data_IF_363145537391
#
_entry.id   IF_363145537391
#
_cell.length_a   1.000
_cell.length_b   1.000
_cell.length_c   1.000
_cell.angle_alpha   90.00
_cell.angle_beta   90.00
_cell.angle_gamma   90.00
#
_symmetry.space_group_name_H-M   'P 1'
#
loop_
_entity.id
_entity.type
_entity.pdbx_description
1 polymer ?
#
# COMPACT_ATOMS: atom_id res chain seq x y z
N UNK A 1 -2.01 4.28 -23.61
CA UNK A 1 -2.21 5.29 -22.48
C UNK A 1 -3.37 5.08 -21.67
N UNK A 2 -3.37 5.27 -20.70
CA UNK A 2 -5.06 5.17 -19.70
C UNK A 2 -4.86 5.98 -18.50
N UNK A 3 -6.15 6.33 -18.45
CA UNK A 3 -6.25 7.46 -17.29
C UNK A 3 -6.40 6.43 -15.77
N UNK A 4 -5.64 6.64 -14.88
CA UNK A 4 -5.57 6.33 -13.42
C UNK A 4 -5.16 6.98 -12.43
N UNK A 5 -6.07 6.35 -10.93
CA UNK A 5 -5.81 6.77 -9.87
C UNK A 5 -4.59 6.28 -9.12
N UNK A 6 -3.70 6.64 -8.65
CA UNK A 6 -2.59 5.89 -7.96
C UNK A 6 -2.73 6.14 -6.30
N UNK A 7 -3.49 4.90 -5.05
CA UNK A 7 -3.19 5.03 -3.76
C UNK A 7 -2.00 4.90 -3.65
N UNK A 8 -0.87 5.57 -2.90
CA UNK A 8 0.16 5.10 -2.13
C UNK A 8 -0.46 4.40 -0.93
N UNK A 9 0.96 3.77 0.15
CA UNK A 9 0.47 2.86 1.29
C UNK A 9 0.52 4.14 2.41
N UNK A 10 0.86 5.58 2.08
CA UNK A 10 0.36 6.79 2.86
C UNK A 10 -0.40 7.59 2.69
N UNK A 11 -1.51 6.62 1.72
CA UNK A 11 -2.82 7.47 1.74
C UNK A 11 -2.78 8.67 0.34
N UNK A 12 -1.48 9.12 0.04
CA UNK A 12 -1.02 10.17 -0.97
C UNK A 12 -2.15 8.79 -2.32
N UNK A 13 -2.68 9.89 -3.49
CA UNK A 13 -3.19 10.12 -4.49
C UNK A 13 -2.93 10.72 -5.56
N UNK A 14 -2.56 9.98 -6.87
CA UNK A 14 -1.97 10.86 -7.53
C UNK A 14 -2.84 10.49 -8.64
N UNK A 15 -3.26 11.25 -9.98
CA UNK A 15 -4.36 11.19 -10.82
C UNK A 15 -3.55 11.77 -11.93
N UNK A 16 -3.43 10.88 -13.16
CA UNK A 16 -2.78 11.31 -14.32
C UNK A 16 -3.00 9.90 -15.68
N UNK A 17 -2.28 10.04 -16.26
CA UNK A 17 -2.31 9.00 -17.28
C UNK A 17 -1.18 7.87 -17.68
N UNK A 18 -1.33 7.27 -17.19
CA UNK A 18 0.06 6.03 -17.36
C UNK A 18 0.35 5.60 -18.50
N UNK A 19 1.73 5.55 -18.75
CA UNK A 19 1.91 5.27 -20.04
C UNK A 19 2.04 3.07 -20.07
N UNK A 20 2.04 2.79 -20.56
CA UNK A 20 2.14 1.38 -20.55
C UNK A 20 2.15 0.49 -18.96
N UNK A 21 1.44 0.85 -18.38
CA UNK A 21 0.36 0.27 -16.98
C UNK A 21 0.24 -1.51 -17.42
N UNK A 22 1.98 -2.25 -17.03
CA UNK A 22 1.73 -3.57 -16.91
C UNK A 22 2.06 -4.13 -16.03
N UNK A 23 1.19 -5.03 -15.21
CA UNK A 23 1.52 -5.49 -13.54
C UNK A 23 2.75 -6.60 -13.72
N UNK A 24 3.19 -7.00 -14.83
CA UNK A 24 4.22 -8.14 -15.27
C UNK A 24 5.90 -6.98 -15.02
N UNK A 25 5.47 -5.96 -15.18
CA UNK A 25 7.13 -5.35 -14.71
C UNK A 25 6.73 -4.50 -13.21
N UNK A 26 7.97 -4.32 -12.62
CA UNK A 26 7.97 -3.52 -11.27
C UNK A 26 7.26 -2.40 -11.07
N UNK A 27 7.73 -1.39 -11.96
CA UNK A 27 7.11 -0.15 -11.79
C UNK A 27 6.32 0.27 -13.32
N UNK A 28 6.50 1.93 -13.14
CA UNK A 28 5.42 2.20 -14.36
C UNK A 28 5.25 3.86 -14.40
N UNK A 29 5.19 4.06 -15.45
CA UNK A 29 5.13 5.92 -15.99
C UNK A 29 3.61 6.72 -15.53
N UNK A 30 3.71 7.68 -15.13
CA UNK A 30 2.39 8.56 -15.15
C UNK A 30 2.83 10.22 -15.28
N UNK A 31 1.99 10.34 -16.51
CA UNK A 31 1.90 11.67 -16.54
C UNK A 31 0.60 12.03 -15.65
N UNK A 32 1.81 13.11 -14.62
CA UNK A 32 0.57 13.59 -13.60
C UNK A 32 -0.24 14.88 -14.31
N UNK A 33 -1.61 14.75 -13.84
CA UNK A 33 -2.46 15.72 -13.66
C UNK A 33 -2.23 16.53 -12.68
N UNK A 34 -2.51 17.88 -13.27
CA UNK A 34 -2.26 18.71 -12.16
C UNK A 34 -2.94 19.28 -10.78
N UNK A 35 -2.97 18.32 -9.73
CA UNK A 35 -3.79 17.99 -8.80
C UNK A 35 -2.72 18.58 -7.85
N UNK A 36 -3.32 19.29 -6.91
CA UNK A 36 -3.15 19.30 -5.39
C UNK A 36 -2.04 19.52 -4.90
N UNK A 37 -0.91 20.57 -4.94
CA UNK A 37 0.83 20.72 -4.59
C UNK A 37 2.08 19.81 -5.08
N UNK A 38 1.49 19.45 -6.36
CA UNK A 38 2.40 18.80 -7.66
C UNK A 38 2.82 19.24 -8.77
N UNK A 39 2.07 21.25 -8.38
CA UNK A 39 2.00 21.86 -9.67
C UNK A 39 3.63 22.42 -10.84
N UNK A 40 4.46 21.37 -10.37
CA UNK A 40 5.93 21.75 -10.82
C UNK A 40 6.37 19.90 -11.22
N UNK A 41 5.14 18.90 -11.32
CA UNK A 41 5.63 17.41 -11.51
C UNK A 41 4.86 17.04 -12.67
N UNK A 42 5.81 16.86 -13.81
CA UNK A 42 5.29 16.34 -15.17
C UNK A 42 5.06 15.33 -15.29
N UNK A 43 5.74 14.33 -14.89
CA UNK A 43 5.88 13.06 -15.15
C UNK A 43 6.40 12.23 -13.72
N UNK A 44 5.77 11.13 -13.35
CA UNK A 44 6.51 10.18 -12.44
C UNK A 44 6.20 9.06 -12.23
N UNK A 45 7.66 7.90 -12.05
CA UNK A 45 8.27 6.94 -12.14
C UNK A 45 7.88 6.07 -10.68
N UNK A 46 7.29 5.49 -10.90
CA UNK A 46 5.92 4.77 -9.82
C UNK A 46 6.27 2.92 -9.43
N UNK A 47 7.05 2.47 -8.39
CA UNK A 47 7.09 1.72 -8.50
C UNK A 47 6.25 0.95 -8.00
N UNK A 48 5.40 -0.64 -8.01
CA UNK A 48 4.45 -1.08 -7.80
C UNK A 48 4.51 -1.41 -5.96
N UNK A 49 5.91 -1.21 -5.29
CA UNK A 49 6.32 -1.34 -3.67
C UNK A 49 6.43 -0.33 -3.04
N UNK A 50 6.02 0.96 -4.13
CA UNK A 50 5.24 2.03 -3.14
C UNK A 50 3.55 1.86 -3.49
N UNK A 51 2.87 1.25 -4.20
CA UNK A 51 1.92 1.67 -4.71
C UNK A 51 0.46 0.54 -3.78
N UNK A 52 -0.23 1.17 -3.10
CA UNK A 52 -1.62 0.33 -2.20
C UNK A 52 -2.44 -0.26 -3.28
N UNK A 53 -3.08 0.75 -4.49
CA UNK A 53 -3.61 0.18 -5.38
C UNK A 53 -3.73 0.91 -6.29
N UNK A 54 -4.27 0.76 -7.48
CA UNK A 54 -4.28 1.42 -9.20
C UNK A 54 -5.67 1.07 -9.61
N UNK A 55 -6.60 2.50 -9.28
CA UNK A 55 -7.65 2.24 -10.22
C UNK A 55 -7.36 2.89 -11.63
N UNK A 56 -8.07 1.92 -12.53
CA UNK A 56 -8.07 1.91 -14.40
C UNK A 56 -9.24 2.02 -14.91
N UNK A 57 -9.05 2.88 -15.92
CA UNK A 57 -10.38 2.83 -16.55
C UNK A 57 -11.03 2.11 -16.75
N UNK A 58 -11.92 1.47 -16.53
CA UNK A 58 -12.79 0.84 -16.90
C UNK A 58 -13.81 0.57 -18.66
N UNK A 59 -13.32 -0.81 -18.89
CA UNK A 59 -13.98 -0.40 -20.35
C UNK A 59 -15.62 -0.92 -20.24
N UNK A 60 -16.58 0.07 -21.04
CA UNK A 60 -17.75 0.07 -20.58
C UNK A 60 -18.72 -1.38 -20.82
N UNK A 61 -17.92 -1.95 -21.69
CA UNK A 61 -18.68 -3.10 -22.31
C UNK A 61 -19.24 -4.52 -21.29
N UNK A 62 -18.39 -4.35 -20.08
CA UNK A 62 -18.20 -5.72 -19.35
C UNK A 62 -19.79 -5.65 -18.58
N UNK A 63 -20.44 -7.17 -18.88
CA UNK A 63 -21.49 -7.04 -18.51
C UNK A 63 -21.51 -7.62 -16.83
N UNK A 64 -22.38 -6.73 -16.56
CA UNK A 64 -22.76 -6.99 -14.98
C UNK A 64 -23.61 -8.06 -14.20
N UNK A 65 -22.12 -8.87 -14.08
CA UNK A 65 -22.52 -10.36 -13.21
C UNK A 65 -22.00 -10.21 -12.13
N UNK A 66 -21.86 -9.80 -11.35
CA UNK A 66 -21.23 -10.04 -9.87
C UNK A 66 -21.50 -11.13 -9.53
N UNK A 67 -20.43 -12.47 -9.54
CA UNK A 67 -20.64 -13.61 -9.34
C UNK A 67 -19.85 -14.32 -7.82
N UNK A 68 -18.85 -13.41 -7.16
CA UNK A 68 -18.09 -13.96 -6.15
C UNK A 68 -18.16 -12.94 -4.88
N UNK A 69 -18.32 -12.94 -3.85
CA UNK A 69 -18.02 -12.01 -2.80
C UNK A 69 -16.42 -12.31 -2.48
N UNK A 70 -15.47 -11.08 -2.30
CA UNK A 70 -14.18 -10.91 -2.06
C UNK A 70 -13.88 -10.12 -0.87
N UNK A 71 -13.30 -10.53 0.06
CA UNK A 71 -12.29 -9.63 0.68
C UNK A 71 -10.46 -9.62 0.69
N UNK A 72 -10.23 -8.51 -0.05
CA UNK A 72 -9.05 -7.70 -0.21
C UNK A 72 -8.42 -7.68 0.89
N UNK A 73 -7.58 -8.04 1.96
CA UNK A 73 -6.65 -7.75 2.81
C UNK A 73 -5.46 -7.12 2.62
N UNK A 74 -5.07 -5.73 3.06
CA UNK A 74 -4.00 -4.99 2.47
C UNK A 74 -3.08 -5.74 4.18
N UNK A 75 -1.63 -5.53 3.72
CA UNK A 75 -0.66 -5.37 4.63
C UNK A 75 -0.90 -4.28 5.86
N UNK A 76 -1.38 -3.23 5.63
CA UNK A 76 -1.82 -2.58 6.91
C UNK A 76 -2.86 -2.51 7.75
N UNK A 77 -3.77 -3.91 7.28
CA UNK A 77 -5.10 -3.74 8.10
C UNK A 77 -6.15 -3.49 7.23
N UNK A 78 -6.36 -2.93 6.15
CA UNK A 78 -7.20 -2.37 5.47
C UNK A 78 -7.73 -3.33 5.29
N UNK A 79 -9.30 -3.25 4.63
CA UNK A 79 -9.91 -4.63 4.25
C UNK A 79 -10.94 -3.54 2.65
N UNK A 80 -10.67 -4.39 1.71
CA UNK A 80 -11.69 -3.43 0.42
C UNK A 80 -12.89 -4.95 0.31
N UNK A 81 -14.23 -4.79 0.42
CA UNK A 81 -15.01 -5.93 0.48
C UNK A 81 -15.81 -5.44 -0.60
N UNK A 82 -16.39 -6.41 -1.74
CA UNK A 82 -17.11 -6.74 -2.84
C UNK A 82 -17.17 -7.65 -3.30
N UNK A 83 -17.94 -7.37 -4.35
CA UNK A 83 -17.81 -8.56 -5.62
C UNK A 83 -17.40 -8.37 -6.56
N UNK A 84 -16.64 -9.38 -6.85
CA UNK A 84 -15.45 -9.33 -7.96
C UNK A 84 -16.76 -9.94 -9.74
N UNK A 85 -16.45 -9.46 -10.45
CA UNK A 85 -17.22 -9.18 -11.55
C UNK A 85 -16.52 -10.00 -12.45
N UNK A 86 -16.49 -10.74 -13.56
CA UNK A 86 -15.86 -11.97 -14.49
C UNK A 86 -15.08 -12.12 -13.55
N UNK A 87 -13.49 -11.90 -14.12
CA UNK A 87 -12.31 -12.90 -13.80
C UNK A 87 -11.02 -11.95 -13.33
N UNK A 88 -10.26 -12.66 -12.24
CA UNK A 88 -9.15 -12.35 -11.86
C UNK A 88 -7.75 -12.44 -12.87
N UNK A 89 -7.81 -11.41 -13.12
CA UNK A 89 -6.40 -11.54 -14.01
C UNK A 89 -5.30 -11.59 -13.18
N UNK A 90 -3.94 -12.52 -13.12
CA UNK A 90 -2.91 -12.60 -12.41
C UNK A 90 -1.90 -12.27 -13.44
N UNK A 91 -1.09 -11.08 -13.20
CA UNK A 91 0.69 -10.94 -13.42
C UNK A 91 1.23 -11.25 -12.84
N UNK A 92 2.98 -10.87 -12.79
CA UNK A 92 3.85 -11.59 -12.19
C UNK A 92 4.10 -10.33 -10.77
N UNK A 93 4.00 -9.26 -10.59
CA UNK A 93 3.91 -8.27 -9.71
C UNK A 93 2.39 -7.89 -8.90
N UNK A 94 1.07 -8.62 -9.61
CA UNK A 94 0.41 -7.82 -8.84
C UNK A 94 -1.15 -8.73 -9.36
N UNK A 95 -2.43 -8.30 -9.16
CA UNK A 95 -3.59 -8.60 -9.85
C UNK A 95 -4.26 -7.58 -10.30
N UNK A 96 -5.49 -7.54 -11.47
CA UNK A 96 -6.47 -6.79 -11.95
C UNK A 96 -7.50 -7.77 -11.73
N UNK A 97 -8.31 -6.66 -11.62
CA UNK A 97 -9.78 -7.12 -11.12
C UNK A 97 -11.04 -5.89 -11.14
N UNK A 98 -12.07 -6.61 -11.98
CA UNK A 98 -13.63 -5.72 -11.80
C UNK A 98 -13.94 -5.59 -10.15
N UNK A 99 -14.12 -4.78 -9.52
CA UNK A 99 -14.45 -4.65 -7.71
C UNK A 99 -15.65 -3.75 -8.10
N UNK A 100 -16.96 -4.62 -7.30
CA UNK A 100 -18.24 -3.87 -7.33
C UNK A 100 -18.20 -3.92 -5.86
N UNK A 101 -18.59 -2.61 -5.39
CA UNK A 101 -18.26 -2.00 -3.87
C UNK A 101 -19.56 -3.01 -2.98
N UNK A 102 -19.67 -2.92 -1.87
CA UNK A 102 -20.68 -3.81 -1.30
C UNK A 102 -22.01 -3.12 -0.97
N UNK A 103 -21.87 -1.85 -1.35
CA UNK A 103 -22.93 -0.89 -1.92
C UNK A 103 -23.49 -1.13 -2.67
N UNK A 104 -24.90 -1.18 -3.27
CA UNK A 104 -25.29 -1.11 -4.41
C UNK A 104 -25.48 -0.18 -5.45
N UNK A 105 -25.05 0.92 -4.68
CA UNK A 105 -25.29 2.29 -5.83
C UNK A 105 -23.38 2.52 -6.06
N UNK A 106 -22.51 1.98 -5.67
CA UNK A 106 -21.39 2.22 -5.94
C UNK A 106 -21.16 1.90 -7.50
N UNK A 107 -19.93 2.73 -8.32
CA UNK A 107 -19.57 2.29 -9.31
C UNK A 107 -17.92 0.98 -9.37
N UNK A 108 -18.57 0.19 -10.37
CA UNK A 108 -17.91 -0.54 -10.86
C UNK A 108 -16.25 0.01 -10.63
N UNK A 109 -15.04 -0.64 -10.21
CA UNK A 109 -14.08 -0.13 -9.77
C UNK A 109 -13.23 -0.78 -10.41
N UNK A 110 -12.57 -1.06 -11.80
CA UNK A 110 -11.07 -2.00 -12.46
C UNK A 110 -9.75 -1.47 -11.51
N UNK A 111 -9.63 -2.25 -10.59
CA UNK A 111 -8.44 -2.25 -9.71
C UNK A 111 -6.99 -2.96 -10.19
N UNK A 112 -6.13 -2.49 -10.36
CA UNK A 112 -4.19 -3.03 -10.46
C UNK A 112 -4.45 -3.14 -8.97
N UNK A 113 -3.93 -4.24 -8.32
CA UNK A 113 -3.21 -4.24 -6.47
C UNK A 113 -1.98 -4.88 -6.88
N UNK A 114 -0.96 -4.47 -6.73
CA UNK A 114 0.59 -5.28 -6.51
C UNK A 114 0.44 -6.37 -5.35
N UNK A 115 1.22 -7.12 -5.80
CA UNK A 115 1.76 -8.23 -4.49
C UNK A 115 2.04 -7.54 -3.13
N UNK A 116 2.62 -6.43 -3.04
CA UNK A 116 4.23 -5.73 -2.20
C UNK A 116 2.42 -5.26 -1.16
N UNK A 117 1.56 -5.01 -1.59
CA UNK A 117 0.42 -4.10 -1.14
C UNK A 117 -0.54 -5.36 -0.10
N UNK A 118 -1.04 -6.71 -0.27
CA UNK A 118 -1.70 -7.43 -0.44
C UNK A 118 -1.41 -8.55 0.56
N UNK A 119 -2.47 -9.05 1.69
CA UNK A 119 -1.65 -10.28 2.80
C UNK A 119 -2.09 -11.08 1.65
N UNK A 120 -3.33 -10.51 1.56
CA UNK A 120 -4.31 -11.92 1.01
C UNK A 120 -5.78 -11.67 0.37
N UNK A 121 -6.03 -12.18 -0.33
CA UNK A 121 -7.57 -12.31 -1.64
C UNK A 121 -8.47 -13.47 -0.97
N UNK A 122 -9.48 -13.29 -0.06
CA UNK A 122 -10.13 -14.55 0.05
C UNK A 122 -11.86 -14.03 -0.75
N UNK A 123 -12.41 -15.61 -1.31
CA UNK A 123 -14.02 -15.78 -1.60
C UNK A 123 -14.36 -15.86 -0.22
N UNK A 124 -15.08 -15.45 -0.26
CA UNK A 124 -16.16 -15.19 1.03
C UNK A 124 -17.75 -15.74 0.82
N UNK A 125 -17.99 -16.40 1.68
CA UNK A 125 -19.79 -16.75 1.53
C UNK A 125 -21.07 -15.64 1.83
N UNK A 126 -19.84 -14.89 2.90
CA UNK A 126 -20.87 -13.82 3.35
C UNK A 126 -19.78 -12.92 4.08
N UNK A 127 -20.21 -11.30 3.77
CA UNK A 127 -19.56 -10.48 4.84
C UNK A 127 -19.60 -10.30 6.11
N UNK A 128 -18.93 -10.58 6.70
CA UNK A 128 -18.68 -10.86 8.30
C UNK A 128 -18.72 -9.36 9.16
N UNK A 129 -19.83 -9.15 9.42
CA UNK A 129 -19.91 -7.79 10.11
C UNK A 129 -19.19 -7.78 11.54
N UNK A 130 -18.15 -8.74 11.80
CA UNK A 130 -17.37 -8.67 12.89
C UNK A 130 -15.97 -8.14 12.71
N UNK A 131 -15.59 -7.38 11.95
CA UNK A 131 -14.89 -6.88 11.34
C UNK A 131 -15.03 -5.18 10.79
N UNK A 132 -16.29 -4.92 11.09
CA UNK A 132 -16.21 -3.18 11.01
C UNK A 132 -15.46 -2.33 11.96
N UNK A 133 -14.54 -2.57 12.98
CA UNK A 133 -13.48 -1.78 13.26
C UNK A 133 -12.18 -1.65 12.37
N UNK A 134 -12.33 -2.39 11.31
CA UNK A 134 -11.31 -1.75 10.24
C UNK A 134 -11.50 -0.55 9.84
N UNK A 135 -11.53 0.28 10.42
CA UNK A 135 -11.70 1.33 9.95
C UNK A 135 -10.28 1.85 9.67
N UNK A 136 -10.08 2.57 8.05
CA UNK A 136 -9.00 3.47 8.33
C UNK A 136 -7.45 2.76 8.13
N UNK A 137 -6.99 1.78 8.29
CA UNK A 137 -5.96 1.07 8.83
C UNK A 137 -4.57 1.72 8.44
N UNK A 138 -4.56 2.93 7.91
CA UNK A 138 -3.70 3.83 7.63
C UNK A 138 -2.67 4.49 8.20
N UNK A 139 -3.34 4.82 9.72
CA UNK A 139 -2.51 5.02 10.60
C UNK A 139 -1.39 4.26 11.51
N UNK A 140 -1.72 3.13 11.24
CA UNK A 140 -1.20 1.64 12.14
C UNK A 140 -0.28 1.27 11.07
N UNK A 141 -0.30 1.70 9.63
CA UNK A 141 1.13 0.89 8.97
C UNK A 141 1.77 2.45 8.95
N UNK A 142 1.55 3.33 8.76
CA UNK A 142 1.77 4.62 8.35
C UNK A 142 3.36 4.28 9.62
N UNK A 143 2.60 4.21 10.85
CA UNK A 143 3.45 4.07 12.27
C UNK A 143 4.41 2.48 11.97
N UNK A 144 3.93 1.39 11.50
CA UNK A 144 4.80 0.29 10.91
C UNK A 144 5.86 0.77 10.40
N UNK A 145 5.78 1.51 8.83
CA UNK A 145 6.84 1.84 7.94
C UNK A 145 7.60 2.88 8.48
N UNK A 146 7.53 3.88 9.35
CA UNK A 146 8.13 4.53 10.38
C UNK A 146 9.00 4.13 11.23
N UNK A 147 8.39 2.50 11.56
CA UNK A 147 9.38 1.92 12.54
C UNK A 147 10.36 1.67 11.75
N UNK A 148 10.82 1.25 10.69
CA UNK A 148 12.38 0.89 9.86
C UNK A 148 13.62 2.30 10.68
N UNK A 149 13.42 3.10 10.88
CA UNK A 149 14.72 4.36 11.57
C UNK A 149 14.28 3.79 12.85
N UNK A 150 13.35 3.30 13.25
CA UNK A 150 13.37 3.58 14.87
C UNK A 150 13.36 2.21 15.46
N UNK A 151 13.66 1.09 14.61
CA UNK A 151 14.01 -0.21 14.75
C UNK A 151 15.69 -0.58 14.34
N UNK A 152 16.34 0.47 13.62
CA UNK A 152 17.63 0.57 13.38
C UNK A 152 17.95 0.89 14.78
N UNK A 153 17.38 2.24 15.47
CA UNK A 153 17.99 2.53 16.87
C UNK A 153 17.21 2.10 18.22
N UNK A 154 16.30 1.45 17.89
CA UNK A 154 16.35 0.33 19.02
C UNK A 154 17.47 -0.83 18.87
N UNK A 155 17.91 -1.50 17.93
CA UNK A 155 18.87 -2.55 17.33
C UNK A 155 19.76 -1.56 18.23
N UNK A 156 20.31 -0.57 18.04
CA UNK A 156 21.97 -0.20 18.44
C UNK A 156 21.86 0.45 19.41
N UNK A 157 20.55 0.45 20.15
CA UNK A 157 20.58 1.06 22.03
C UNK A 157 20.72 -0.66 22.48
N UNK A 158 20.09 -1.14 22.08
CA UNK A 158 19.84 -2.97 22.66
C UNK A 158 21.58 -3.59 22.53
N UNK A 159 23.06 -3.01 21.70
CA UNK A 159 24.00 -3.09 21.08
C UNK A 159 24.83 -2.17 21.93
N UNK A 160 24.56 -1.38 22.39
CA UNK A 160 25.29 -0.11 22.88
C UNK A 160 25.26 -0.36 24.73
N UNK A 161 24.02 -1.18 25.01
CA UNK A 161 23.61 -1.66 26.08
C UNK A 161 24.55 -2.69 26.45
N UNK A 162 24.79 -3.87 25.48
CA UNK A 162 24.97 -5.04 26.23
C UNK A 162 26.67 -5.14 25.87
N UNK A 163 27.43 -3.82 24.86
CA UNK A 163 28.93 -3.85 25.13
C UNK A 163 29.31 -2.75 26.30
N UNK A 164 28.33 -2.20 26.80
CA UNK A 164 28.79 -1.28 28.50
C UNK A 164 28.75 -2.87 29.55
N UNK A 165 27.42 -3.68 29.63
CA UNK A 165 27.53 -4.12 30.52
C UNK A 165 28.61 -5.46 30.39
N UNK A 166 28.87 -5.88 29.24
CA UNK A 166 30.47 -6.57 28.81
C UNK A 166 31.70 -5.26 29.09
N UNK A 167 31.87 -4.69 29.31
CA UNK A 167 32.52 -3.41 29.92
C UNK A 167 33.74 -3.19 28.70
N UNK A 168 32.82 -3.28 27.24
CA UNK A 168 33.89 -2.91 26.26
C UNK A 168 33.00 -1.45 26.36
N UNK A 169 32.63 -0.78 26.92
CA UNK A 169 32.79 0.40 26.91
C UNK A 169 32.65 1.33 27.93
N UNK A 170 33.27 2.17 28.66
CA UNK A 170 33.26 3.14 29.27
C UNK A 170 31.77 3.63 29.96
N UNK A 171 31.63 4.21 31.04
CA UNK A 171 30.08 4.77 31.23
C UNK A 171 30.06 6.46 30.11
N UNK A 172 31.32 6.91 30.13
CA UNK A 172 31.23 8.32 29.42
C UNK A 172 31.03 8.01 27.84
N UNK A 173 31.66 6.40 27.23
CA UNK A 173 31.35 6.50 25.60
C UNK A 173 30.12 5.90 25.86
N UNK A 174 29.58 5.00 26.59
CA UNK A 174 27.61 4.80 26.39
C UNK A 174 26.98 5.72 26.64
N UNK A 175 27.01 6.65 27.52
CA UNK A 175 26.58 7.87 27.52
C UNK A 175 26.26 8.32 26.24
N UNK A 176 27.40 9.17 25.94
CA UNK A 176 27.87 10.08 24.60
C UNK A 176 27.23 9.41 23.26
N UNK A 177 27.30 7.97 23.37
CA UNK A 177 27.12 6.97 22.02
C UNK A 177 25.30 7.17 22.04
N UNK A 178 25.31 7.33 23.20
CA UNK A 178 23.32 6.56 23.73
C UNK A 178 22.78 8.15 22.97
N UNK A 179 24.07 9.70 23.52
CA UNK A 179 23.16 10.79 22.74
C UNK A 179 22.73 10.70 21.14
N UNK A 180 23.93 10.48 21.01
CA UNK A 180 24.14 10.47 19.29
C UNK A 180 23.02 9.82 18.58
N UNK A 181 22.68 8.39 18.87
CA UNK A 181 21.84 7.55 18.73
C UNK A 181 20.40 8.20 18.73
N UNK A 182 20.16 8.72 19.60
CA UNK A 182 19.11 9.22 20.54
C UNK A 182 18.71 10.25 19.04
N UNK A 183 19.76 11.05 19.07
CA UNK A 183 19.67 12.71 18.08
C UNK A 183 19.46 11.83 16.58
N UNK A 184 19.31 10.59 16.72
CA UNK A 184 18.62 10.32 15.13
C UNK A 184 17.24 10.17 14.76
N UNK A 185 16.46 10.49 15.88
CA UNK A 185 14.96 10.14 15.62
C UNK A 185 14.55 11.82 15.49
#
# INVERSE_FOLDING_TARGET
MARVVVRFFDDETVEGVARDLDFDEPDFLVEVDDAGGLENNETAWIPLTAVKWVELQRDKELADTPTRKVAIRFLDGEVLRGHLDGTLERHRYGVVLHLHAEQSDSPIRKLGIPFSAVKALFFVREFDARGEEAGTASDAYLARRTMAPLLDVLEEMDMLTRLHRDGLLSDHEYASKRTLVLERL
#
